data_IF_072608559710
#
_entry.id   IF_072608559710
#
_cell.length_a   1.000
_cell.length_b   1.000
_cell.length_c   1.000
_cell.angle_alpha   90.00
_cell.angle_beta   90.00
_cell.angle_gamma   90.00
#
_symmetry.space_group_name_H-M   'P 1'
#
loop_
_entity.id
_entity.type
_entity.pdbx_description
1 polymer ?
#
# COMPACT_ATOMS: atom_id res chain seq x y z
N UNK A 1 -21.00 -3.13 23.56
CA UNK A 1 -19.89 -3.73 23.86
C UNK A 1 -18.89 -2.42 23.73
N UNK A 2 -18.02 -2.41 24.96
CA UNK A 2 -16.71 -1.70 25.43
C UNK A 2 -15.75 -2.01 24.02
N UNK A 3 -15.12 -1.08 23.41
CA UNK A 3 -13.73 -1.38 22.63
C UNK A 3 -12.75 -2.05 23.67
N UNK A 4 -12.15 -3.25 23.23
CA UNK A 4 -11.60 -3.65 23.73
C UNK A 4 -9.96 -2.90 24.01
N UNK A 5 -9.40 -3.20 24.96
CA UNK A 5 -7.72 -2.64 25.11
C UNK A 5 -6.59 -3.56 24.68
N UNK A 6 -5.69 -2.94 23.59
CA UNK A 6 -4.65 -3.23 23.46
C UNK A 6 -3.28 -3.56 24.54
N UNK A 7 -3.09 -4.60 24.90
CA UNK A 7 -2.09 -5.09 25.84
C UNK A 7 -0.54 -5.39 24.98
N UNK A 8 0.31 -4.34 24.99
CA UNK A 8 1.45 -4.67 23.93
C UNK A 8 2.64 -4.99 25.27
N UNK A 9 2.84 -6.06 25.21
CA UNK A 9 4.45 -6.58 26.07
C UNK A 9 5.78 -6.12 25.20
N UNK A 10 6.31 -4.82 25.44
CA UNK A 10 7.46 -4.39 25.01
C UNK A 10 8.44 -4.55 26.02
N UNK A 11 8.57 -5.60 26.95
CA UNK A 11 9.82 -6.07 27.85
C UNK A 11 10.84 -6.16 27.11
N UNK A 12 10.65 -6.58 26.10
CA UNK A 12 12.06 -7.08 24.82
C UNK A 12 12.72 -6.15 24.41
N UNK A 13 13.88 -5.34 24.52
CA UNK A 13 14.34 -4.39 23.89
C UNK A 13 14.78 -4.48 22.15
N UNK A 14 14.12 -5.76 21.48
CA UNK A 14 13.65 -5.40 20.08
C UNK A 14 12.39 -4.56 19.69
N UNK A 15 11.47 -4.26 20.79
CA UNK A 15 10.56 -3.74 21.00
C UNK A 15 10.56 -2.10 20.03
N UNK A 16 11.91 -1.71 20.52
CA UNK A 16 12.24 -0.58 20.04
C UNK A 16 13.20 -0.32 18.97
N UNK A 17 13.40 -1.47 17.65
CA UNK A 17 13.71 -1.88 17.08
C UNK A 17 12.86 -0.82 15.70
N UNK A 18 13.35 -0.15 14.93
CA UNK A 18 13.09 0.80 14.19
C UNK A 18 13.16 0.14 12.72
N UNK A 19 11.83 0.04 11.93
CA UNK A 19 10.88 -0.37 10.78
C UNK A 19 10.71 0.63 9.31
N UNK A 20 11.52 0.61 8.60
CA UNK A 20 10.57 1.95 8.15
C UNK A 20 10.71 3.39 8.71
N UNK A 21 11.20 3.28 9.42
CA UNK A 21 10.79 5.26 9.85
C UNK A 21 10.14 4.82 11.20
N UNK A 22 9.82 3.73 11.85
CA UNK A 22 9.02 4.12 13.09
C UNK A 22 9.10 2.77 13.86
N UNK A 23 9.13 2.47 15.06
CA UNK A 23 9.14 1.32 16.17
C UNK A 23 8.33 0.50 16.46
N UNK A 24 8.46 -0.29 16.32
CA UNK A 24 7.50 -1.58 15.91
C UNK A 24 6.28 -0.89 17.25
N UNK A 25 6.98 -1.26 18.42
CA UNK A 25 5.02 -0.63 19.12
C UNK A 25 4.51 0.78 18.47
N UNK A 26 5.06 1.73 18.18
CA UNK A 26 4.56 2.61 17.14
C UNK A 26 3.56 2.39 16.44
N UNK A 27 4.52 1.46 15.37
CA UNK A 27 3.19 0.49 13.93
C UNK A 27 2.26 0.06 14.76
N UNK A 28 2.55 -0.88 15.45
CA UNK A 28 1.37 -1.92 16.04
C UNK A 28 0.11 -1.02 16.66
N UNK A 29 0.80 0.38 17.09
CA UNK A 29 -0.41 1.30 18.19
C UNK A 29 -1.10 1.78 16.72
N UNK A 30 -0.55 2.22 15.63
CA UNK A 30 -1.16 3.11 14.27
C UNK A 30 -2.21 1.58 13.70
N UNK A 31 -1.71 0.60 13.57
CA UNK A 31 -2.67 -0.60 12.53
C UNK A 31 -3.51 -0.85 13.62
N UNK A 32 -3.70 -1.06 15.15
CA UNK A 32 -4.81 -1.13 15.42
C UNK A 32 -5.29 0.24 15.54
N UNK A 33 -5.18 1.06 15.71
CA UNK A 33 -5.73 2.73 16.00
C UNK A 33 -6.42 2.41 14.19
N UNK A 34 -6.18 2.80 13.08
CA UNK A 34 -6.96 2.51 11.68
C UNK A 34 -7.83 1.47 12.09
N UNK A 35 -7.78 0.11 12.84
CA UNK A 35 -9.15 -0.82 12.92
C UNK A 35 -9.71 -0.26 14.28
N UNK A 36 -10.17 0.81 14.61
CA UNK A 36 -10.72 1.36 15.34
C UNK A 36 -10.57 1.00 17.00
N UNK A 37 -9.80 0.83 17.76
CA UNK A 37 -8.97 0.40 18.83
C UNK A 37 -8.47 2.00 19.35
N UNK A 38 -8.91 2.61 20.50
CA UNK A 38 -8.47 3.56 21.26
C UNK A 38 -8.13 3.60 22.27
N UNK A 39 -7.78 2.96 22.79
CA UNK A 39 -6.79 2.19 23.81
C UNK A 39 -5.94 1.29 24.42
N UNK A 40 -4.96 1.77 24.58
CA UNK A 40 -3.22 1.00 24.68
C UNK A 40 -3.13 1.30 26.33
N UNK A 41 -2.05 0.03 26.85
CA UNK A 41 -1.40 -0.21 27.77
C UNK A 41 0.19 -0.83 27.02
N UNK A 42 1.01 -0.03 27.19
CA UNK A 42 2.38 -0.58 26.78
C UNK A 42 3.38 -1.10 27.68
N UNK A 43 3.58 -1.96 28.14
CA UNK A 43 4.40 -2.42 28.86
C UNK A 43 6.18 -2.75 28.73
N UNK A 44 6.95 -2.06 29.67
CA UNK A 44 8.47 -1.92 29.26
C UNK A 44 8.92 -1.84 30.27
N UNK A 45 10.77 -2.29 30.47
CA UNK A 45 11.70 -2.46 31.20
C UNK A 45 11.97 -0.83 31.38
N UNK A 46 12.45 -0.19 32.50
CA UNK A 46 12.87 1.14 32.93
C UNK A 46 13.72 1.84 31.96
N UNK A 47 14.53 1.09 31.30
CA UNK A 47 15.72 1.68 30.84
C UNK A 47 15.08 1.91 28.64
N UNK A 48 13.90 1.10 28.28
CA UNK A 48 13.59 1.58 27.23
C UNK A 48 12.53 2.40 27.12
N UNK A 49 12.31 3.21 27.55
CA UNK A 49 10.88 4.17 27.94
C UNK A 49 11.65 5.71 26.97
N UNK A 50 13.09 5.45 27.09
CA UNK A 50 13.31 6.75 25.61
C UNK A 50 13.67 6.08 24.62
N UNK A 51 13.64 5.47 23.86
CA UNK A 51 13.44 4.44 22.93
C UNK A 51 11.75 3.83 22.29
N UNK A 52 10.84 3.69 23.06
CA UNK A 52 9.48 3.41 22.57
C UNK A 52 8.96 3.87 22.74
N UNK A 53 8.90 5.30 24.02
CA UNK A 53 7.88 5.93 24.33
C UNK A 53 7.99 7.50 22.96
N UNK A 54 9.27 7.49 22.12
CA UNK A 54 9.56 8.63 21.48
C UNK A 54 8.48 8.29 20.51
N UNK A 55 7.20 8.95 19.97
CA UNK A 55 6.15 8.84 19.11
C UNK A 55 7.05 9.39 17.78
N UNK A 56 6.30 9.69 16.63
CA UNK A 56 6.61 10.73 15.49
C UNK A 56 5.81 11.91 15.69
N UNK A 57 6.29 12.51 15.36
CA UNK A 57 5.75 14.37 15.43
C UNK A 57 4.55 14.22 14.56
N UNK A 58 3.88 13.44 13.78
CA UNK A 58 2.60 13.27 13.25
C UNK A 58 1.45 12.64 13.74
N UNK A 59 2.21 11.70 15.03
CA UNK A 59 1.38 10.99 15.52
C UNK A 59 -0.16 11.20 16.14
N UNK A 60 0.17 12.17 17.01
CA UNK A 60 -0.84 12.77 17.76
C UNK A 60 -2.04 13.80 16.91
N UNK A 61 -1.88 13.97 15.44
CA UNK A 61 -2.14 14.31 14.86
C UNK A 61 -3.46 13.58 13.82
N UNK A 62 -2.74 12.10 13.70
CA UNK A 62 -3.20 11.08 12.99
C UNK A 62 -4.13 10.39 14.16
N UNK A 63 -4.23 10.28 15.04
CA UNK A 63 -4.59 9.51 15.89
C UNK A 63 -4.44 9.91 16.71
N UNK A 64 -6.33 9.50 17.51
CA UNK A 64 -6.59 9.97 18.94
C UNK A 64 -6.71 8.80 19.91
N UNK A 65 -5.67 7.99 20.37
CA UNK A 65 -5.59 7.16 21.34
C UNK A 65 -5.35 7.35 22.56
N UNK A 66 -5.86 6.84 23.52
CA UNK A 66 -5.13 6.97 25.23
C UNK A 66 -4.01 5.85 25.26
N UNK A 67 -2.77 6.46 25.86
CA UNK A 67 -1.37 5.37 25.74
C UNK A 67 -1.39 5.23 27.45
N UNK A 68 -1.62 4.17 27.67
CA UNK A 68 -0.55 4.32 29.12
C UNK A 68 0.59 3.26 29.18
N UNK A 69 1.58 4.22 29.33
CA UNK A 69 2.99 3.41 29.53
C UNK A 69 3.07 3.08 31.29
N UNK A 70 2.70 1.61 30.80
CA UNK A 70 3.38 0.68 32.47
C UNK A 70 4.52 0.14 32.57
N UNK A 71 5.43 0.39 33.28
CA UNK A 71 6.45 -0.07 33.93
C UNK A 71 6.44 -1.54 34.53
N UNK A 72 7.67 -1.96 34.35
CA UNK A 72 7.71 -3.23 34.82
C UNK A 72 8.85 -3.51 34.90
N UNK A 73 9.37 -4.61 35.87
CA UNK A 73 11.04 -4.99 36.08
C UNK A 73 11.25 -6.01 35.07
N UNK A 74 10.50 -7.29 34.52
CA UNK A 74 10.46 -8.05 34.01
C UNK A 74 8.72 -8.83 32.95
N UNK A 75 9.33 -9.62 32.09
CA UNK A 75 8.21 -10.12 31.52
C UNK A 75 7.15 -11.05 32.61
N UNK A 76 7.21 -11.41 33.64
CA UNK A 76 6.59 -12.07 34.43
C UNK A 76 6.08 -10.92 35.28
N UNK A 77 6.28 -10.09 35.55
CA UNK A 77 5.14 -8.51 35.80
C UNK A 77 4.31 -8.50 34.64
N UNK A 78 4.54 -8.30 33.65
CA UNK A 78 3.43 -8.29 32.39
C UNK A 78 2.57 -9.36 32.78
N UNK A 79 2.64 -10.85 32.67
CA UNK A 79 2.09 -11.94 32.57
C UNK A 79 1.33 -11.80 34.30
N UNK A 80 1.74 -11.43 35.26
CA UNK A 80 0.83 -11.43 36.69
C UNK A 80 -0.11 -10.24 36.28
N UNK A 81 0.23 -9.04 35.43
CA UNK A 81 -0.70 -8.19 35.40
C UNK A 81 -1.96 -8.80 34.52
N UNK A 82 -1.52 -9.22 33.42
CA UNK A 82 -2.63 -10.14 32.30
C UNK A 82 -3.48 -10.70 33.09
N UNK A 83 -2.86 -11.86 34.19
CA UNK A 83 -3.66 -12.56 34.96
C UNK A 83 -4.34 -12.01 35.66
N UNK A 84 -4.41 -10.60 36.30
CA UNK A 84 -5.26 -10.24 37.30
C UNK A 84 -6.08 -8.78 36.25
N UNK A 85 -6.03 -8.94 34.98
CA UNK A 85 -6.73 -8.41 34.41
C UNK A 85 -8.46 -8.91 34.38
N UNK A 86 -9.02 -7.97 34.85
CA UNK A 86 -10.95 -8.22 35.11
C UNK A 86 -11.84 -7.29 33.52
N UNK A 87 -10.73 -7.90 32.41
CA UNK A 87 -11.78 -7.15 31.23
C UNK A 87 -10.96 -7.64 29.60
N UNK A 88 -11.73 -8.00 29.09
CA UNK A 88 -11.77 -8.64 27.99
C UNK A 88 -9.99 -7.29 26.88
N UNK A 89 -9.52 -8.23 26.72
CA UNK A 89 -8.09 -7.28 26.27
C UNK A 89 -7.36 -8.08 25.34
N UNK A 90 -6.64 -7.89 24.03
CA UNK A 90 -5.98 -7.94 23.18
C UNK A 90 -4.83 -8.17 23.56
N UNK A 91 -3.74 -9.05 23.68
CA UNK A 91 -2.65 -9.27 23.73
C UNK A 91 -1.44 -9.08 22.46
N UNK A 92 -0.93 -8.16 22.63
CA UNK A 92 0.66 -8.86 21.69
C UNK A 92 1.67 -8.48 22.05
N UNK A 93 2.61 -8.83 21.16
CA UNK A 93 4.40 -9.28 21.60
C UNK A 93 4.87 -7.59 20.71
N UNK A 94 5.47 -6.99 21.59
CA UNK A 94 5.97 -5.61 20.60
C UNK A 94 7.33 -5.28 20.20
N UNK A 95 7.80 -7.02 19.62
CA UNK A 95 9.00 -7.10 19.48
C UNK A 95 8.06 -7.64 17.82
N UNK A 96 7.45 -7.65 17.76
CA UNK A 96 6.43 -8.45 16.45
C UNK A 96 5.67 -7.78 15.44
N UNK A 97 5.93 -7.57 14.34
CA UNK A 97 5.54 -7.21 13.13
C UNK A 97 4.03 -7.98 12.80
N UNK A 98 2.58 -7.65 12.49
CA UNK A 98 1.46 -8.36 12.39
C UNK A 98 1.17 -7.61 10.70
N UNK A 99 0.43 -9.03 10.32
CA UNK A 99 -0.16 -8.29 8.73
C UNK A 99 -1.43 -7.89 9.28
N UNK A 100 -2.27 -7.42 9.02
CA UNK A 100 -3.21 -6.16 9.37
C UNK A 100 -4.53 -6.97 9.20
N UNK A 101 -4.60 -8.21 8.49
CA UNK A 101 -5.82 -9.60 8.02
C UNK A 101 -5.64 -10.53 9.49
N UNK A 102 -4.65 -10.54 10.35
CA UNK A 102 -4.72 -11.08 11.36
C UNK A 102 -4.54 -10.27 12.34
N UNK A 103 -4.90 -8.64 12.54
CA UNK A 103 -5.26 -7.82 13.22
C UNK A 103 -6.87 -8.37 13.27
N UNK A 104 -7.24 -7.79 12.09
CA UNK A 104 -9.03 -7.44 11.42
C UNK A 104 -9.45 -8.80 11.96
N UNK A 105 -8.82 -10.32 11.80
CA UNK A 105 -9.89 -11.21 12.07
C UNK A 105 -9.84 -11.36 13.65
N UNK A 106 -8.65 -11.24 14.48
CA UNK A 106 -8.45 -11.30 15.83
C UNK A 106 -10.09 -10.78 16.77
N UNK A 107 -9.89 -8.76 15.70
CA UNK A 107 -11.08 -7.84 16.19
C UNK A 107 -12.23 -8.52 15.60
N UNK A 108 -12.57 -9.50 14.34
CA UNK A 108 -13.81 -9.57 13.98
C UNK A 108 -14.20 -10.96 14.93
N UNK A 109 -13.33 -11.55 15.67
CA UNK A 109 -14.08 -13.18 15.91
C UNK A 109 -14.20 -12.93 17.13
N UNK A 110 -13.44 -11.63 18.06
CA UNK A 110 -13.78 -11.43 19.68
C UNK A 110 -12.82 -12.37 20.07
N UNK A 111 -13.76 -12.30 21.50
CA UNK A 111 -12.46 -13.25 22.73
C UNK A 111 -12.61 -14.33 22.83
N UNK A 112 -11.45 -15.22 22.99
CA UNK A 112 -11.01 -16.03 22.89
C UNK A 112 -10.83 -17.06 21.70
N UNK A 113 -10.18 -15.96 20.70
CA UNK A 113 -9.44 -16.35 19.27
C UNK A 113 -7.42 -16.05 19.78
N UNK A 114 -6.88 -16.89 18.89
CA UNK A 114 -5.49 -16.71 18.82
C UNK A 114 -5.42 -17.26 17.53
N UNK A 115 -4.49 -16.19 16.79
CA UNK A 115 -3.61 -16.69 15.66
C UNK A 115 -2.02 -16.06 16.23
N UNK A 116 -1.57 -17.75 15.40
CA UNK A 116 -0.03 -17.71 16.57
C UNK A 116 1.31 -18.15 15.54
N UNK A 117 2.42 -17.90 15.57
CA UNK A 117 3.44 -19.31 14.75
C UNK A 117 4.32 -19.65 16.14
N UNK A 118 5.23 -20.29 15.69
CA UNK A 118 6.03 -21.12 16.54
C UNK A 118 6.29 -20.10 17.87
N UNK A 119 6.08 -19.02 17.82
CA UNK A 119 6.86 -18.51 18.71
C UNK A 119 6.74 -16.29 19.37
N UNK A 120 5.44 -16.83 18.22
CA UNK A 120 5.04 -15.31 18.98
C UNK A 120 3.04 -15.39 18.24
N UNK A 121 2.40 -14.87 19.04
CA UNK A 121 0.62 -14.81 19.24
C UNK A 121 0.38 -13.55 18.71
N UNK A 122 -0.84 -13.38 18.41
CA UNK A 122 -1.88 -12.34 18.73
C UNK A 122 -2.89 -12.91 19.08
N UNK A 123 -3.50 -12.60 20.53
CA UNK A 123 -4.60 -13.21 21.05
C UNK A 123 -5.58 -12.19 21.69
N UNK A 124 -6.95 -12.09 21.49
CA UNK A 124 -8.15 -11.77 21.98
C UNK A 124 -8.21 -12.89 23.22
N UNK A 125 -8.32 -12.14 24.50
CA UNK A 125 -8.78 -12.96 25.53
C UNK A 125 -10.10 -12.13 26.34
N UNK A 126 -10.73 -13.03 27.16
CA UNK A 126 -11.95 -12.35 28.11
C UNK A 126 -10.89 -12.50 29.83
N UNK A 127 -12.09 -12.24 30.61
CA UNK A 127 -11.49 -12.20 31.71
C UNK A 127 -11.31 -12.92 32.41
N UNK A 128 -12.26 -14.56 31.81
CA UNK A 128 -11.67 -15.93 32.71
C UNK A 128 -10.91 -16.10 31.78
N UNK A 129 -10.29 -16.14 30.96
CA UNK A 129 -8.90 -16.49 30.01
C UNK A 129 -7.65 -15.81 30.89
N UNK A 130 -8.14 -14.66 31.57
CA UNK A 130 -6.65 -13.69 31.83
C UNK A 130 -7.01 -14.74 33.55
N UNK A 131 -7.44 -15.15 34.59
CA UNK A 131 -7.37 -15.63 35.43
C UNK A 131 -7.01 -16.67 35.37
N UNK A 132 -6.48 -17.20 34.25
CA UNK A 132 -5.98 -18.79 33.93
C UNK A 132 -4.80 -18.89 34.09
N UNK A 133 -4.30 -17.48 33.63
CA UNK A 133 -2.69 -16.93 33.61
C UNK A 133 -2.44 -16.39 34.65
N UNK A 134 -3.00 -15.99 35.66
CA UNK A 134 -2.56 -15.79 37.09
C UNK A 134 -2.24 -16.91 38.00
N UNK A 135 -2.56 -18.36 37.67
CA UNK A 135 -2.07 -19.43 38.56
C UNK A 135 -0.79 -19.98 38.05
N UNK A 136 -0.41 -19.29 36.74
CA UNK A 136 0.87 -20.02 36.27
C UNK A 136 2.31 -19.17 36.56
N UNK A 137 3.16 -20.09 37.04
CA UNK A 137 4.32 -19.99 37.49
C UNK A 137 5.67 -19.09 36.40
N UNK A 138 4.89 -19.98 34.88
CA UNK A 138 6.35 -19.22 33.93
C UNK A 138 5.00 -19.38 32.83
N UNK A 139 4.35 -17.88 32.55
CA UNK A 139 4.03 -17.86 30.89
C UNK A 139 4.80 -17.52 30.23
N UNK A 140 5.06 -17.70 29.06
CA UNK A 140 5.41 -17.14 27.79
C UNK A 140 4.35 -16.96 26.49
N UNK A 141 4.91 -16.60 25.37
CA UNK A 141 4.07 -16.59 24.12
C UNK A 141 4.22 -18.18 23.42
N UNK A 142 5.34 -18.52 23.71
CA UNK A 142 4.82 -20.40 23.31
C UNK A 142 4.26 -21.32 23.38
N UNK A 143 3.91 -20.90 25.02
CA UNK A 143 2.67 -21.88 25.69
C UNK A 143 1.27 -21.32 26.09
N UNK A 144 1.10 -20.26 25.42
CA UNK A 144 0.32 -20.00 25.59
C UNK A 144 -1.18 -20.22 24.76
N UNK A 145 -1.25 -21.32 23.50
CA UNK A 145 -1.88 -22.39 22.66
C UNK A 145 -1.99 -23.77 24.00
N UNK A 146 -0.82 -24.27 24.44
CA UNK A 146 -0.80 -25.28 25.73
C UNK A 146 -1.50 -24.88 26.87
N UNK A 147 -1.83 -23.48 27.30
CA UNK A 147 -2.28 -23.14 28.77
C UNK A 147 -3.67 -22.80 28.71
N UNK A 148 -3.96 -22.27 27.53
CA UNK A 148 -5.81 -21.48 27.44
C UNK A 148 -6.14 -22.50 26.45
N UNK A 149 -7.61 -22.60 26.64
CA UNK A 149 -8.46 -23.11 26.15
C UNK A 149 -9.32 -22.15 25.04
N UNK A 150 -8.62 -21.70 23.81
CA UNK A 150 -9.35 -20.94 23.06
C UNK A 150 -9.89 -21.14 22.18
N UNK A 151 -11.24 -20.75 21.72
CA UNK A 151 -12.40 -20.93 21.39
C UNK A 151 -11.61 -21.54 19.44
N UNK A 152 -10.59 -20.77 18.95
CA UNK A 152 -10.03 -20.78 17.80
C UNK A 152 -8.59 -20.36 18.06
N UNK A 153 -7.87 -21.31 17.06
CA UNK A 153 -6.38 -21.42 17.08
C UNK A 153 -6.45 -21.33 15.77
N UNK A 154 -5.49 -20.36 15.22
CA UNK A 154 -5.33 -20.44 14.02
C UNK A 154 -3.78 -20.03 13.44
N UNK A 155 -3.42 -20.30 11.98
CA UNK A 155 -1.93 -20.09 12.05
C UNK A 155 -2.14 -18.53 10.79
N UNK A 156 -1.10 -17.74 10.21
CA UNK A 156 -1.31 -16.93 9.38
C UNK A 156 -1.62 -17.28 7.78
N UNK A 157 -0.94 -18.53 7.58
CA UNK A 157 -1.42 -19.08 6.55
C UNK A 157 -3.00 -19.61 6.09
N UNK A 158 -3.69 -19.68 7.14
CA UNK A 158 -4.68 -19.93 7.12
C UNK A 158 -6.38 -18.79 6.92
N UNK A 159 -5.83 -18.02 6.95
CA UNK A 159 -6.01 -17.12 6.18
C UNK A 159 -6.22 -16.41 4.90
N UNK A 160 -6.95 -16.18 4.53
CA UNK A 160 -7.53 -15.16 3.00
C UNK A 160 -5.74 -14.50 2.54
N UNK A 161 -5.85 -15.32 1.60
CA UNK A 161 -4.09 -14.89 1.03
C UNK A 161 -4.32 -13.57 -0.23
N UNK A 162 -5.47 -13.27 -0.32
CA UNK A 162 -5.97 -12.53 -0.90
C UNK A 162 -6.13 -10.94 -0.57
N UNK A 163 -5.48 -9.55 -1.08
CA UNK A 163 -5.50 -8.20 -0.51
C UNK A 163 -6.23 -7.60 -1.36
N UNK A 164 -8.07 -7.09 -1.13
CA UNK A 164 -8.63 -6.76 -1.62
C UNK A 164 -7.97 -5.25 -2.54
N UNK A 165 -7.81 -4.36 -1.61
CA UNK A 165 -7.03 -3.13 -1.81
C UNK A 165 -5.84 -2.89 -2.57
N UNK A 166 -4.88 -3.92 -2.32
CA UNK A 166 -3.62 -3.69 -3.25
C UNK A 166 -4.02 -5.15 -4.18
N UNK A 167 -5.00 -5.69 -4.52
CA UNK A 167 -5.09 -6.57 -5.75
C UNK A 167 -4.38 -7.30 -5.82
N UNK A 168 -3.40 -8.08 -4.16
CA UNK A 168 -2.31 -8.98 -4.16
C UNK A 168 -2.71 -9.95 -3.60
N UNK A 169 -2.14 -11.33 -4.05
CA UNK A 169 -2.03 -12.59 -3.55
C UNK A 169 -0.68 -12.75 -2.96
N UNK A 170 -1.12 -12.56 -1.21
CA UNK A 170 0.53 -12.70 -0.83
C UNK A 170 0.03 -13.36 0.41
N UNK A 171 0.53 -14.10 1.20
CA UNK A 171 0.14 -14.95 2.37
C UNK A 171 0.28 -14.01 3.95
N UNK A 172 -0.57 -13.93 4.48
CA UNK A 172 -0.93 -13.24 6.06
C UNK A 172 1.03 -13.82 6.83
N UNK A 173 1.46 -12.71 7.63
CA UNK A 173 2.27 -13.45 8.12
C UNK A 173 2.52 -12.32 9.68
N UNK A 174 2.82 -12.98 10.61
CA UNK A 174 3.24 -12.68 12.04
C UNK A 174 5.30 -13.01 11.63
N UNK A 175 5.89 -11.86 12.39
CA UNK A 175 7.53 -11.65 12.28
C UNK A 175 7.73 -11.38 13.34
N UNK A 176 8.37 -11.78 14.31
CA UNK A 176 9.34 -11.52 15.33
C UNK A 176 10.49 -10.95 14.67
N UNK A 177 10.65 -9.33 15.25
CA UNK A 177 12.22 -8.69 14.73
C UNK A 177 13.47 -9.23 16.07
N UNK A 178 14.73 -9.64 15.73
CA UNK A 178 15.59 -10.11 16.50
C UNK A 178 16.56 -9.23 16.06
N UNK A 179 17.08 -8.97 14.57
CA UNK A 179 18.30 -8.67 14.42
C UNK A 179 18.59 -7.96 13.13
N UNK A 180 19.29 -7.46 12.52
CA UNK A 180 19.65 -6.53 11.04
C UNK A 180 18.77 -7.47 10.02
N UNK A 181 19.17 -8.91 9.69
CA UNK A 181 18.28 -9.26 9.01
C UNK A 181 17.52 -9.83 8.77
N UNK A 182 16.61 -10.08 10.00
CA UNK A 182 14.98 -10.06 10.29
C UNK A 182 14.87 -8.46 9.80
N UNK A 183 15.04 -7.11 10.10
CA UNK A 183 14.79 -6.48 9.74
C UNK A 183 14.49 -6.07 8.33
N UNK A 184 15.61 -6.31 7.79
CA UNK A 184 15.53 -6.06 6.00
C UNK A 184 14.82 -7.05 5.47
N UNK A 185 14.39 -8.39 5.98
CA UNK A 185 13.79 -9.48 5.17
C UNK A 185 12.40 -8.78 5.30
N UNK A 186 11.79 -8.29 6.76
CA UNK A 186 10.24 -7.10 6.86
C UNK A 186 10.17 -6.14 5.90
N UNK A 187 11.52 -5.41 6.19
CA UNK A 187 11.48 -4.35 5.29
C UNK A 187 10.96 -4.78 3.68
N UNK A 188 11.94 -5.93 3.25
CA UNK A 188 11.50 -6.09 1.97
C UNK A 188 10.40 -6.79 1.57
N UNK A 189 9.79 -7.55 2.75
CA UNK A 189 8.33 -8.04 2.41
C UNK A 189 7.05 -6.71 2.35
N UNK A 190 7.54 -5.70 3.46
CA UNK A 190 6.30 -4.37 3.85
C UNK A 190 6.29 -3.60 2.32
N UNK A 191 7.72 -3.42 2.17
CA UNK A 191 8.17 -2.84 0.48
C UNK A 191 7.64 -3.75 -0.64
N UNK A 192 7.31 -4.41 -1.18
CA UNK A 192 6.72 -5.44 -2.27
C UNK A 192 5.12 -5.34 -1.97
N UNK A 193 4.68 -5.87 -0.47
CA UNK A 193 3.70 -5.34 -0.17
C UNK A 193 2.91 -4.29 -0.16
N UNK A 194 3.42 -3.11 -0.40
CA UNK A 194 3.16 -1.32 -0.91
C UNK A 194 3.21 -1.31 -2.50
N UNK A 195 3.23 -2.58 -3.12
CA UNK A 195 2.77 -2.34 -4.66
C UNK A 195 1.32 -2.86 -4.41
N UNK A 196 0.59 -2.54 -5.29
CA UNK A 196 -0.88 -2.85 -5.88
C UNK A 196 -0.53 -4.08 -6.95
N UNK A 197 -1.21 -5.17 -6.44
CA UNK A 197 -0.84 -6.59 -7.47
C UNK A 197 -1.18 -6.27 -9.08
N UNK A 198 -2.12 -5.61 -9.40
CA UNK A 198 -1.53 -5.07 -10.86
C UNK A 198 -1.11 -4.15 -11.00
N UNK A 199 -0.04 -3.72 -11.72
CA UNK A 199 0.59 -2.62 -11.99
C UNK A 199 1.77 -3.25 -13.35
N UNK A 200 2.12 -1.65 -14.14
CA UNK A 200 2.43 -2.04 -15.43
C UNK A 200 3.93 -2.71 -15.35
N UNK A 201 4.69 -2.73 -16.85
CA UNK A 201 6.26 -3.58 -16.43
C UNK A 201 7.13 -2.47 -15.81
N UNK A 202 6.79 -1.30 -16.30
CA UNK A 202 7.72 -0.01 -16.39
C UNK A 202 7.65 0.42 -14.23
N UNK A 203 6.88 -0.01 -14.21
CA UNK A 203 6.97 -0.01 -12.32
C UNK A 203 7.48 -0.92 -11.84
N UNK A 204 7.56 -1.89 -11.95
CA UNK A 204 7.68 -3.26 -11.61
C UNK A 204 8.85 -3.63 -11.96
N UNK A 205 9.59 -3.09 -12.96
CA UNK A 205 10.96 -3.58 -13.09
C UNK A 205 11.65 -2.41 -13.58
N UNK A 206 10.91 -1.74 -14.14
CA UNK A 206 12.05 -0.26 -14.81
C UNK A 206 12.42 0.54 -13.48
N UNK A 207 11.58 1.15 -12.14
CA UNK A 207 11.96 1.76 -11.21
C UNK A 207 11.96 1.48 -10.25
N UNK A 208 11.53 0.54 -9.72
CA UNK A 208 11.26 -0.56 -8.42
C UNK A 208 12.08 -0.06 -7.41
N UNK A 209 14.12 -0.51 -8.08
CA UNK A 209 15.01 -0.18 -7.56
C UNK A 209 15.11 1.89 -6.73
N UNK A 210 14.79 2.11 -7.84
CA UNK A 210 14.83 3.95 -7.55
C UNK A 210 14.10 4.13 -6.46
N UNK A 211 12.41 4.03 -6.87
CA UNK A 211 11.71 4.20 -6.01
C UNK A 211 11.89 3.54 -3.98
N UNK A 212 12.51 2.44 -4.24
CA UNK A 212 12.30 1.85 -2.71
C UNK A 212 14.26 2.95 -2.35
N UNK A 213 15.10 3.15 -3.48
CA UNK A 213 15.75 3.88 -2.70
C UNK A 213 15.57 5.22 -2.61
N UNK A 214 14.67 6.19 -3.13
CA UNK A 214 14.13 7.46 -2.76
C UNK A 214 13.06 7.29 -1.34
N UNK A 215 11.95 5.90 -1.12
CA UNK A 215 11.67 5.46 -0.14
C UNK A 215 12.74 6.12 1.23
N UNK A 216 13.62 4.93 1.18
CA UNK A 216 14.44 4.92 2.12
C UNK A 216 15.16 6.38 2.79
N UNK A 217 15.46 7.10 1.63
CA UNK A 217 15.94 8.32 1.93
C UNK A 217 14.72 9.54 2.67
N UNK A 218 13.80 9.05 2.32
CA UNK A 218 12.54 10.32 2.50
C UNK A 218 12.06 9.64 4.00
N UNK A 219 11.89 8.36 4.49
CA UNK A 219 10.99 7.98 5.12
C UNK A 219 11.50 8.36 6.60
N UNK A 220 12.44 9.23 7.16
CA UNK A 220 12.92 9.34 8.19
C UNK A 220 12.30 10.89 8.26
N UNK A 221 12.16 11.46 6.78
CA UNK A 221 11.87 13.00 6.82
C UNK A 221 10.34 13.24 7.16
N UNK A 222 10.57 14.85 7.76
CA UNK A 222 8.69 15.32 8.33
C UNK A 222 7.85 15.38 7.50
N UNK A 223 8.32 15.15 6.16
CA UNK A 223 7.46 15.53 5.11
C UNK A 223 6.94 14.67 4.60
N UNK A 224 5.23 15.61 4.05
CA UNK A 224 4.16 14.43 4.38
C UNK A 224 3.89 13.62 2.82
N UNK A 225 3.38 12.46 2.79
CA UNK A 225 3.07 12.16 1.63
C UNK A 225 2.35 12.88 0.94
N UNK A 226 1.56 13.72 0.96
CA UNK A 226 0.52 14.28 0.41
C UNK A 226 1.54 15.34 -0.50
N UNK A 227 2.51 16.12 -0.10
CA UNK A 227 3.30 16.89 -0.23
C UNK A 227 4.10 16.26 -1.72
N UNK A 228 4.38 15.08 -1.47
CA UNK A 228 4.57 14.14 -3.05
C UNK A 228 3.87 14.15 -4.08
N UNK A 229 2.58 14.20 -3.64
CA UNK A 229 1.20 13.61 -4.20
C UNK A 229 1.66 15.06 -5.59
N UNK A 230 1.09 16.20 -4.43
CA UNK A 230 1.15 17.67 -5.00
C UNK A 230 2.46 17.88 -6.40
N UNK A 231 3.67 17.43 -5.65
CA UNK A 231 4.61 17.80 -6.75
C UNK A 231 4.60 16.51 -7.72
N UNK A 232 4.04 15.56 -7.90
CA UNK A 232 3.64 14.45 -8.61
C UNK A 232 3.30 15.35 -9.70
N UNK A 233 1.73 15.99 -9.23
CA UNK A 233 0.62 16.14 -10.12
C UNK A 233 0.92 17.18 -11.16
N UNK A 234 1.94 18.37 -10.32
CA UNK A 234 2.53 19.95 -10.42
C UNK A 234 3.62 19.05 -12.03
N UNK A 235 4.49 18.23 -11.53
CA UNK A 235 5.50 17.68 -12.52
C UNK A 235 4.96 17.08 -13.82
N UNK A 236 3.55 16.03 -13.68
CA UNK A 236 2.63 15.55 -14.87
C UNK A 236 2.06 16.92 -15.39
N UNK A 237 1.93 18.01 -15.07
CA UNK A 237 0.58 18.83 -15.58
C UNK A 237 1.89 19.79 -16.43
N UNK A 238 3.15 19.84 -15.57
CA UNK A 238 4.19 21.18 -16.25
C UNK A 238 5.10 20.30 -17.65
N UNK A 239 4.84 19.02 -17.32
CA UNK A 239 5.43 18.35 -18.56
C UNK A 239 5.14 18.90 -19.85
N UNK A 240 3.71 19.08 -20.04
CA UNK A 240 2.95 19.00 -21.12
C UNK A 240 3.18 20.41 -22.23
N UNK A 241 3.35 21.88 -20.86
CA UNK A 241 3.69 23.12 -21.80
C UNK A 241 5.11 22.88 -21.75
N UNK A 242 6.50 22.41 -21.52
CA UNK A 242 7.36 22.44 -22.02
C UNK A 242 7.15 21.54 -23.48
N UNK A 243 6.72 20.06 -23.74
CA UNK A 243 6.43 19.45 -24.77
C UNK A 243 5.90 20.24 -26.22
N UNK A 244 5.10 21.40 -25.37
CA UNK A 244 3.87 22.02 -26.60
C UNK A 244 4.98 22.94 -26.68
N UNK A 245 6.21 23.91 -26.35
CA UNK A 245 6.99 24.62 -26.73
C UNK A 245 8.26 24.00 -27.49
N UNK A 246 8.47 22.66 -27.67
CA UNK A 246 9.32 22.08 -28.52
C UNK A 246 10.35 21.37 -27.30
N UNK A 247 10.05 21.54 -26.25
CA UNK A 247 10.99 21.09 -25.13
C UNK A 247 11.52 19.67 -24.85
N UNK A 248 11.22 18.96 -25.72
CA UNK A 248 10.80 17.58 -25.50
C UNK A 248 11.49 17.03 -24.41
N UNK A 249 12.83 17.25 -24.38
CA UNK A 249 13.64 16.03 -23.28
C UNK A 249 13.53 17.31 -22.15
N UNK A 250 13.57 17.98 -21.80
CA UNK A 250 12.40 18.75 -20.76
C UNK A 250 11.61 18.21 -20.13
N UNK A 251 10.77 18.53 -20.72
CA UNK A 251 8.84 17.93 -20.66
C UNK A 251 9.11 16.05 -20.44
N UNK A 252 9.81 15.30 -21.15
CA UNK A 252 9.74 13.85 -20.75
C UNK A 252 10.72 13.97 -19.22
N UNK A 253 11.59 14.81 -18.86
CA UNK A 253 12.25 14.68 -17.52
C UNK A 253 11.41 14.88 -16.69
N UNK A 254 10.28 15.67 -16.63
CA UNK A 254 9.10 16.16 -16.05
C UNK A 254 7.71 14.93 -15.70
N UNK A 255 7.81 14.19 -16.75
CA UNK A 255 6.60 13.57 -16.83
C UNK A 255 7.50 12.32 -15.69
N UNK A 256 9.11 11.82 -15.95
CA UNK A 256 9.51 11.04 -15.27
C UNK A 256 8.98 10.77 -14.02
N UNK A 257 9.75 12.38 -13.42
CA UNK A 257 9.82 12.77 -12.36
C UNK A 257 8.49 12.72 -11.89
N UNK A 258 7.61 13.19 -12.20
CA UNK A 258 5.83 13.31 -12.06
C UNK A 258 5.45 11.52 -11.38
N UNK A 259 5.53 10.31 -12.45
CA UNK A 259 5.42 9.22 -12.41
C UNK A 259 6.04 8.57 -11.39
N UNK A 260 7.32 8.68 -10.92
CA UNK A 260 8.55 8.50 -9.83
C UNK A 260 7.82 9.01 -8.56
N UNK A 261 7.29 10.10 -8.28
CA UNK A 261 6.74 10.80 -7.12
C UNK A 261 5.34 10.38 -7.29
N UNK A 262 4.70 9.77 -7.81
CA UNK A 262 3.54 9.17 -7.86
C UNK A 262 3.47 7.95 -7.30
N UNK A 263 4.24 7.17 -7.94
CA UNK A 263 4.70 5.46 -6.78
C UNK A 263 5.44 5.68 -5.62
N UNK A 264 6.25 7.23 -5.27
CA UNK A 264 7.01 7.53 -3.95
C UNK A 264 5.88 7.36 -2.68
N UNK A 265 4.58 8.52 -3.54
CA UNK A 265 3.42 9.03 -2.09
C UNK A 265 2.93 7.82 -1.33
N UNK A 266 2.37 7.14 -2.87
CA UNK A 266 1.13 6.27 -2.24
C UNK A 266 2.36 4.77 -1.37
N UNK A 267 3.95 4.21 -1.73
CA UNK A 267 3.78 3.50 -0.71
C UNK A 267 4.93 4.37 0.05
N UNK A 268 5.25 5.65 0.66
CA UNK A 268 5.34 6.31 1.48
C UNK A 268 4.36 6.04 2.54
N UNK A 269 3.01 6.33 2.24
CA UNK A 269 1.55 6.28 2.50
C UNK A 269 1.51 5.17 3.46
N UNK A 270 1.37 4.10 2.51
CA UNK A 270 1.13 3.16 3.07
C UNK A 270 2.35 2.46 4.28
N UNK A 271 3.45 2.49 3.98
CA UNK A 271 4.41 2.69 4.86
C UNK A 271 4.65 2.96 6.16
N UNK A 272 4.35 4.49 6.28
CA UNK A 272 3.87 5.52 7.69
C UNK A 272 2.50 4.83 7.81
N UNK A 273 1.44 4.18 7.66
CA UNK A 273 0.06 4.36 7.99
C UNK A 273 -0.59 5.52 7.33
N UNK A 274 0.00 6.44 7.07
CA UNK A 274 -0.87 7.53 6.96
C UNK A 274 -1.35 7.75 5.69
N UNK A 275 -2.67 7.16 5.47
CA UNK A 275 -3.91 6.81 4.34
C UNK A 275 -4.77 8.33 4.41
N UNK A 276 -4.99 8.83 3.30
CA UNK A 276 -6.17 9.81 2.82
C UNK A 276 -6.72 9.39 1.73
N UNK A 277 -8.27 9.29 2.07
CA UNK A 277 -9.22 8.63 0.96
C UNK A 277 -9.46 9.89 -0.01
N UNK A 278 -9.31 11.13 0.84
CA UNK A 278 -9.83 12.15 0.14
C UNK A 278 -8.17 12.95 -1.22
N UNK A 279 -7.36 12.50 -0.41
CA UNK A 279 -6.28 12.75 -0.82
C UNK A 279 -5.90 11.64 -2.10
N UNK A 280 -6.19 10.50 -1.71
CA UNK A 280 -6.49 9.44 -2.90
C UNK A 280 -7.19 9.80 -4.15
N UNK A 281 -8.48 10.19 -4.10
CA UNK A 281 -9.50 10.53 -4.96
C UNK A 281 -9.23 11.36 -5.51
N UNK A 282 -8.86 12.98 -5.28
CA UNK A 282 -8.24 13.85 -5.58
C UNK A 282 -6.73 13.45 -6.59
N UNK A 283 -6.17 12.82 -6.28
CA UNK A 283 -5.17 12.28 -6.93
C UNK A 283 -5.02 11.75 -8.14
N UNK A 284 -6.73 10.80 -8.16
CA UNK A 284 -7.20 10.01 -9.46
C UNK A 284 -7.41 11.17 -10.39
N UNK A 285 -8.35 12.33 -9.79
CA UNK A 285 -9.05 13.20 -10.69
C UNK A 285 -7.65 14.16 -11.55
N UNK A 286 -7.16 14.49 -10.89
CA UNK A 286 -5.79 15.43 -10.77
C UNK A 286 -5.20 14.59 -12.20
N UNK A 287 -4.93 13.56 -11.92
CA UNK A 287 -3.72 12.83 -13.13
C UNK A 287 -4.24 11.94 -14.09
N UNK A 288 -5.58 12.25 -13.89
CA UNK A 288 -6.20 11.76 -15.33
C UNK A 288 -6.21 12.00 -16.49
N UNK A 289 -6.26 14.07 -16.23
CA UNK A 289 -5.35 14.52 -17.67
C UNK A 289 -4.53 14.59 -18.37
N UNK A 290 -3.58 13.89 -17.03
CA UNK A 290 -2.35 13.99 -17.73
C UNK A 290 -1.95 13.47 -18.89
N UNK A 291 -2.23 12.06 -19.14
CA UNK A 291 -1.66 11.66 -20.38
C UNK A 291 -2.26 12.07 -21.73
N UNK A 292 -3.54 12.44 -21.33
CA UNK A 292 -4.14 13.09 -22.54
C UNK A 292 -3.53 14.38 -22.90
N UNK A 293 -3.24 15.20 -22.06
CA UNK A 293 -2.19 16.39 -21.92
C UNK A 293 -1.51 16.33 -22.75
N UNK A 294 -0.37 15.32 -22.52
CA UNK A 294 0.58 14.54 -23.07
C UNK A 294 0.89 14.39 -24.46
N UNK A 295 -0.36 13.48 -24.70
CA UNK A 295 -0.92 13.22 -26.17
C UNK A 295 -1.01 14.06 -27.16
N UNK A 296 -1.96 15.26 -26.75
CA UNK A 296 -2.13 16.70 -27.44
C UNK A 296 -1.21 17.20 -27.68
N UNK A 297 -0.08 17.57 -26.88
CA UNK A 297 1.28 17.92 -26.54
C UNK A 297 2.35 17.56 -27.61
N UNK A 298 2.50 16.45 -27.81
CA UNK A 298 3.30 15.33 -28.57
C UNK A 298 2.91 15.81 -30.08
N UNK A 299 1.79 15.48 -30.03
CA UNK A 299 0.72 15.55 -31.71
C UNK A 299 1.20 16.88 -31.90
N UNK A 300 0.83 18.82 -31.48
CA UNK A 300 0.89 19.52 -31.97
C UNK A 300 2.28 19.58 -32.07
N UNK A 301 3.66 19.46 -31.15
CA UNK A 301 4.66 19.59 -31.50
C UNK A 301 5.16 18.50 -33.55
N UNK A 302 4.45 17.34 -33.18
CA UNK A 302 4.75 16.87 -34.45
C UNK A 302 3.99 17.50 -35.73
N UNK A 303 3.17 18.14 -35.16
CA UNK A 303 2.08 18.83 -36.57
C UNK A 303 2.71 20.37 -36.55
N UNK A 304 4.25 20.67 -35.91
CA UNK A 304 4.91 21.84 -36.26
C UNK A 304 3.59 23.12 -35.68
N UNK A 305 2.91 22.84 -34.80
CA UNK A 305 2.09 23.76 -34.07
C UNK A 305 0.80 23.99 -34.83
N UNK A 306 0.18 23.46 -36.07
CA UNK A 306 -0.98 23.34 -36.69
C UNK A 306 -1.39 22.12 -36.94
N UNK A 307 -2.53 22.31 -36.02
CA UNK A 307 -3.33 21.04 -36.34
C UNK A 307 -4.25 21.23 -37.59
N UNK A 308 -3.92 20.38 -38.99
CA UNK A 308 -4.57 20.17 -40.03
C UNK A 308 -5.30 19.25 -40.61
N UNK A 309 -6.43 19.55 -40.84
CA UNK A 309 -7.49 18.17 -41.69
C UNK A 309 -6.81 17.83 -42.53
N UNK A 310 -6.78 16.40 -42.53
CA UNK A 310 -5.31 15.40 -43.58
C UNK A 310 -4.31 15.13 -43.33
N UNK A 311 -3.68 15.70 -42.13
CA UNK A 311 -2.03 15.65 -41.74
C UNK A 311 -2.13 14.51 -40.96
N UNK A 312 -1.29 13.18 -40.62
CA UNK A 312 -0.93 12.01 -40.25
C UNK A 312 -1.03 11.86 -38.97
N UNK A 313 -0.44 13.49 -38.31
CA UNK A 313 -0.56 13.58 -36.91
C UNK A 313 -1.36 14.15 -35.87
N UNK A 314 -1.93 14.85 -37.00
CA UNK A 314 -3.37 15.35 -36.44
C UNK A 314 -4.57 14.40 -36.37
N UNK A 315 -4.82 13.20 -36.93
CA UNK A 315 -5.21 11.89 -37.37
C UNK A 315 -5.01 11.00 -36.19
N UNK A 316 -3.49 10.99 -35.97
CA UNK A 316 -2.95 9.95 -34.71
C UNK A 316 -3.15 10.98 -33.48
N UNK A 317 -3.24 11.96 -33.38
CA UNK A 317 -3.34 12.84 -32.11
C UNK A 317 -5.25 12.37 -32.00
N UNK A 318 -5.94 12.66 -32.79
CA UNK A 318 -7.35 12.96 -32.59
C UNK A 318 -7.68 11.16 -32.02
N UNK A 319 -7.26 10.46 -32.91
CA UNK A 319 -7.26 8.63 -32.61
C UNK A 319 -6.65 8.19 -31.19
N UNK A 320 -5.73 8.33 -30.80
CA UNK A 320 -5.58 8.47 -29.74
C UNK A 320 -5.69 9.22 -28.29
N UNK A 321 -5.98 10.39 -28.39
CA UNK A 321 -7.18 10.90 -27.63
C UNK A 321 -8.56 10.35 -27.50
N UNK A 322 -9.37 10.05 -28.98
CA UNK A 322 -10.42 9.38 -28.98
C UNK A 322 -10.67 8.06 -27.93
N UNK A 323 -9.67 7.48 -28.46
CA UNK A 323 -9.39 5.75 -27.62
C UNK A 323 -9.02 5.58 -26.45
N UNK A 324 -8.19 6.74 -25.80
CA UNK A 324 -8.05 7.09 -24.69
C UNK A 324 -9.18 6.89 -23.86
N UNK A 325 -10.00 8.10 -24.20
CA UNK A 325 -11.21 8.59 -23.72
C UNK A 325 -12.43 7.46 -23.63
N UNK A 326 -12.50 6.92 -24.59
CA UNK A 326 -13.15 5.40 -24.67
C UNK A 326 -13.23 4.31 -24.16
N UNK A 327 -11.45 4.58 -23.94
CA UNK A 327 -11.04 3.26 -22.74
C UNK A 327 -11.47 2.93 -21.24
N UNK A 328 -11.07 4.60 -20.97
CA UNK A 328 -11.56 4.91 -19.76
C UNK A 328 -13.04 4.82 -19.25
N UNK A 329 -13.71 5.25 -20.14
CA UNK A 329 -15.07 5.15 -20.33
C UNK A 329 -16.17 3.63 -20.54
N UNK A 330 -14.97 2.65 -20.91
CA UNK A 330 -15.32 1.45 -21.32
C UNK A 330 -14.87 0.64 -19.78
N UNK A 331 -13.97 1.04 -19.06
CA UNK A 331 -13.03 0.59 -17.83
C UNK A 331 -13.88 1.19 -16.75
N UNK A 332 -14.49 2.73 -16.90
CA UNK A 332 -15.51 3.24 -15.56
C UNK A 332 -16.96 2.42 -15.60
N UNK A 333 -17.76 2.05 -16.69
CA UNK A 333 -18.64 0.96 -16.70
C UNK A 333 -18.51 -0.23 -16.38
N UNK A 334 -17.65 -0.85 -16.93
CA UNK A 334 -17.24 -2.08 -16.59
C UNK A 334 -17.16 -2.23 -15.06
N UNK A 335 -16.32 -1.32 -14.20
CA UNK A 335 -16.69 -1.29 -12.86
C UNK A 335 -17.77 -0.75 -12.06
N UNK A 336 -18.39 -0.39 -12.64
CA UNK A 336 -19.78 0.24 -12.46
C UNK A 336 -20.90 -1.10 -12.02
N UNK A 337 -20.54 -2.41 -13.49
CA UNK A 337 -21.38 -3.15 -13.44
C UNK A 337 -20.85 -4.30 -12.61
N UNK A 338 -19.50 -4.83 -12.72
CA UNK A 338 -19.05 -5.90 -12.38
C UNK A 338 -18.43 -5.68 -11.18
N UNK A 339 -18.28 -4.10 -10.02
CA UNK A 339 -18.03 -4.50 -9.05
C UNK A 339 -16.58 -4.29 -8.66
N UNK A 340 -15.82 -4.48 -10.12
CA UNK A 340 -14.34 -5.12 -9.79
C UNK A 340 -13.47 -3.91 -11.26
N UNK A 341 -12.70 -3.87 -10.84
CA UNK A 341 -11.79 -3.50 -12.16
C UNK A 341 -11.55 -4.38 -13.19
N UNK A 342 -11.37 -3.99 -14.50
CA UNK A 342 -11.60 -4.98 -15.64
C UNK A 342 -10.21 -5.68 -15.37
N UNK A 343 -8.93 -5.21 -15.36
CA UNK A 343 -7.38 -5.22 -15.12
C UNK A 343 -7.03 -6.10 -14.16
N UNK A 344 -7.75 -6.48 -13.32
CA UNK A 344 -8.34 -7.43 -11.88
C UNK A 344 -9.15 -8.52 -12.17
N UNK A 345 -9.69 -8.17 -12.86
CA UNK A 345 -10.82 -8.96 -13.02
C UNK A 345 -10.59 -10.94 -12.76
N UNK A 346 -9.85 -10.85 -13.83
CA UNK A 346 -8.81 -12.39 -14.15
C UNK A 346 -7.26 -12.50 -13.97
N UNK A 347 -6.69 -13.44 -13.98
CA UNK A 347 -5.12 -14.04 -13.97
C UNK A 347 -4.67 -13.04 -15.66
N UNK A 348 -5.52 -13.34 -16.86
CA UNK A 348 -5.20 -12.87 -17.89
C UNK A 348 -5.20 -11.32 -17.78
N UNK A 349 -6.03 -11.10 -17.34
CA UNK A 349 -6.32 -9.66 -17.64
C UNK A 349 -5.33 -8.85 -16.88
N UNK A 350 -4.70 -9.29 -15.55
CA UNK A 350 -3.98 -8.76 -15.07
C UNK A 350 -2.45 -8.79 -16.01
N UNK A 351 -1.84 -9.92 -16.55
CA UNK A 351 -1.00 -10.32 -17.48
C UNK A 351 -1.26 -8.99 -18.56
N UNK A 352 -2.02 -8.93 -18.86
CA UNK A 352 -2.07 -8.32 -20.21
C UNK A 352 -1.83 -6.67 -19.95
N UNK A 353 -2.64 -6.58 -18.69
CA UNK A 353 -2.23 -5.25 -18.43
C UNK A 353 -0.61 -4.50 -17.93
N UNK A 354 0.01 -5.08 -17.71
CA UNK A 354 1.57 -5.22 -17.47
C UNK A 354 2.14 -3.94 -19.07
N UNK A 355 1.60 -4.98 -20.29
CA UNK A 355 1.55 -4.39 -21.30
C UNK A 355 0.91 -3.58 -22.35
N UNK A 356 -0.47 -3.27 -21.66
CA UNK A 356 -1.11 -2.56 -21.67
C UNK A 356 -0.87 -0.66 -22.08
N UNK A 357 -1.22 0.38 -22.99
CA UNK A 357 -1.73 1.38 -23.24
C UNK A 357 -1.64 2.24 -22.06
N UNK A 358 -0.65 2.36 -21.02
CA UNK A 358 -1.11 3.15 -20.01
C UNK A 358 -0.24 4.28 -20.14
N UNK A 359 -0.07 5.24 -19.15
CA UNK A 359 1.31 6.55 -18.86
C UNK A 359 2.34 6.02 -19.23
N UNK A 360 3.05 5.11 -18.02
CA UNK A 360 4.77 4.67 -18.34
C UNK A 360 4.61 4.07 -19.25
N UNK A 361 3.91 3.29 -19.93
CA UNK A 361 4.85 2.38 -21.24
C UNK A 361 4.33 3.81 -22.07
N UNK A 362 3.38 4.83 -22.39
CA UNK A 362 3.57 5.90 -23.43
C UNK A 362 5.14 6.74 -23.04
N UNK A 363 5.34 7.05 -21.81
CA UNK A 363 6.54 7.68 -21.35
C UNK A 363 7.81 6.65 -22.07
N UNK A 364 7.54 5.09 -21.59
CA UNK A 364 9.04 4.82 -22.73
C UNK A 364 8.94 5.39 -23.66
N UNK A 365 7.97 4.65 -24.37
CA UNK A 365 7.87 4.65 -25.86
C UNK A 365 8.37 6.41 -26.22
N UNK A 366 7.79 7.69 -25.91
CA UNK A 366 8.34 8.78 -26.46
C UNK A 366 9.66 8.94 -25.94
N UNK A 367 10.07 8.05 -25.07
CA UNK A 367 11.69 8.76 -24.61
C UNK A 367 12.73 8.02 -25.61
N UNK A 368 12.65 6.78 -26.17
CA UNK A 368 13.24 6.48 -26.85
C UNK A 368 13.04 6.50 -28.13
N UNK A 369 11.99 7.07 -28.66
CA UNK A 369 11.50 7.98 -29.59
C UNK A 369 12.16 9.43 -29.93
N UNK A 370 11.97 9.74 -28.78
CA UNK A 370 12.86 11.05 -28.89
C UNK A 370 14.30 10.75 -28.71
N UNK A 371 15.13 10.04 -28.48
CA UNK A 371 16.63 9.50 -28.20
C UNK A 371 16.59 9.32 -29.54
N UNK A 372 16.49 8.21 -30.12
CA UNK A 372 16.37 7.70 -31.14
C UNK A 372 15.99 8.67 -32.77
N UNK A 373 15.62 10.05 -32.32
CA UNK A 373 15.23 10.75 -33.30
C UNK A 373 14.47 10.17 -34.26
N UNK A 374 13.02 9.30 -33.81
CA UNK A 374 12.28 8.86 -34.08
C UNK A 374 10.21 8.90 -33.71
N UNK A 375 10.42 10.26 -33.01
CA UNK A 375 9.05 10.67 -32.38
C UNK A 375 7.93 10.27 -33.21
N UNK A 376 8.04 10.95 -34.24
CA UNK A 376 6.59 10.48 -34.75
C UNK A 376 6.04 8.81 -35.17
N UNK A 377 7.15 8.18 -35.09
CA UNK A 377 7.34 6.83 -35.28
C UNK A 377 6.28 6.29 -34.40
N UNK A 378 7.42 6.29 -32.91
CA UNK A 378 7.07 6.18 -31.55
C UNK A 378 5.61 6.56 -31.14
N UNK A 379 5.01 7.24 -31.83
CA UNK A 379 3.73 8.00 -31.59
C UNK A 379 2.69 7.31 -32.11
N UNK A 380 2.93 6.96 -33.11
CA UNK A 380 1.74 5.94 -34.16
C UNK A 380 1.61 4.69 -33.64
N UNK A 381 3.05 4.25 -33.04
CA UNK A 381 3.44 2.80 -32.82
C UNK A 381 2.59 2.74 -31.59
N UNK A 382 2.61 3.87 -30.74
CA UNK A 382 1.90 3.94 -29.51
C UNK A 382 0.24 4.19 -29.70
N UNK A 383 -0.15 4.29 -31.09
CA UNK A 383 -1.30 4.47 -31.85
C UNK A 383 -1.91 3.19 -31.81
N UNK A 384 -1.27 2.49 -32.21
CA UNK A 384 -1.10 0.74 -32.36
C UNK A 384 -1.31 -0.06 -31.28
N UNK A 385 -0.79 0.27 -30.32
CA UNK A 385 -0.49 -0.27 -28.90
C UNK A 385 -1.95 0.24 -27.97
N UNK A 386 -2.59 1.50 -28.22
CA UNK A 386 -3.64 1.84 -27.72
C UNK A 386 -4.70 1.35 -28.16
N UNK A 387 -5.16 1.26 -29.62
CA UNK A 387 -5.78 0.07 -30.58
C UNK A 387 -6.07 -0.80 -30.04
N UNK A 388 -4.91 -2.10 -29.61
CA UNK A 388 -4.82 -3.53 -29.00
C UNK A 388 -5.27 -3.43 -27.90
N UNK A 389 -5.31 -2.31 -27.03
CA UNK A 389 -5.22 -2.56 -25.75
C UNK A 389 -7.06 -2.40 -25.24
N UNK A 390 -7.62 -1.08 -26.36
CA UNK A 390 -9.06 -0.87 -26.73
C UNK A 390 -9.75 -2.23 -26.72
N UNK A 391 -9.18 -2.66 -27.88
CA UNK A 391 -10.38 -3.78 -28.31
C UNK A 391 -10.01 -5.25 -27.52
N UNK A 392 -9.10 -5.24 -26.60
CA UNK A 392 -8.61 -6.25 -25.91
C UNK A 392 -10.07 -5.72 -24.57
N UNK A 393 -10.06 -4.50 -23.71
CA UNK A 393 -10.65 -3.92 -22.54
C UNK A 393 -12.17 -4.10 -23.50
N UNK A 394 -12.60 -3.75 -24.58
CA UNK A 394 -14.12 -3.87 -24.89
C UNK A 394 -14.36 -5.56 -24.90
N UNK A 395 -13.44 -6.36 -25.58
CA UNK A 395 -13.83 -7.13 -25.74
C UNK A 395 -14.07 -8.44 -24.33
N UNK A 396 -13.23 -8.43 -23.27
CA UNK A 396 -13.03 -8.74 -22.38
C UNK A 396 -14.34 -8.30 -21.40
N UNK A 397 -14.80 -6.93 -21.55
CA UNK A 397 -15.79 -6.39 -20.85
C UNK A 397 -17.40 -6.88 -21.29
N UNK A 398 -17.26 -7.04 -22.44
CA UNK A 398 -18.14 -7.82 -23.20
C UNK A 398 -18.90 -9.18 -23.06
N UNK A 399 -17.48 -9.86 -22.87
CA UNK A 399 -17.48 -11.30 -22.57
C UNK A 399 -18.14 -11.69 -20.96
N UNK A 400 -17.41 -10.87 -20.35
CA UNK A 400 -17.89 -10.78 -18.67
C UNK A 400 -19.29 -10.60 -18.46
N UNK A 401 -19.41 -9.19 -18.86
CA UNK A 401 -21.23 -8.65 -18.79
C UNK A 401 -21.90 -9.83 -19.14
N UNK A 402 -21.49 -10.43 -20.41
CA UNK A 402 -22.71 -11.29 -21.00
C UNK A 402 -22.66 -12.91 -20.28
N UNK A 403 -21.65 -13.22 -19.81
CA UNK A 403 -21.47 -14.19 -18.77
C UNK A 403 -22.44 -13.83 -17.35
N UNK A 404 -22.19 -13.15 -17.20
CA UNK A 404 -22.53 -12.34 -15.47
C UNK A 404 -24.40 -12.42 -15.79
N UNK A 405 -24.58 -11.88 -16.72
CA UNK A 405 -26.18 -11.69 -17.21
C UNK A 405 -26.99 -13.37 -17.63
N UNK A 406 -26.07 -13.92 -18.05
CA UNK A 406 -26.63 -15.31 -18.67
C UNK A 406 -26.76 -16.32 -17.30
N UNK A 407 -25.89 -16.63 -16.50
CA UNK A 407 -25.66 -17.02 -15.40
C UNK A 407 -26.09 -16.76 -14.00
#
# INVERSE_FOLDING_TARGET
>A
MSKPCVWIDATNSNSGIIVWGMTIVERQIREFSLLGIESFKVFLCDDELHRIGQLREDFSRLYSVEITWVRVPNIQDFWTAVGEANESLILVSGDTIYDDRVISHVLKDGPGVIICTESRAVCYINAGLCATLSHSTSNSWELLTEKLCFRSVLRPRDLDQYIPSLRLKMPAFISPVSNEDSVQTIENRMFHRSFKGAIDFVARYGYYHLVRWLTRCVINTGTRPNTYTIMSILCVWMASPFIWAGWIGTGLILAWLGVILDSLDGKLARLRLHLSDSMGKFEHLAAAPGLALWLLSVGWYLSDGKFSTGSPETFTTISLISLFVLDKICSGLFRHYAGKELFDYERIDAIFHLFAARRNIALVTFSIGALCGCLAQSFTLFLGLMSVTFVVHVSRAGWILKKKIIG
#
